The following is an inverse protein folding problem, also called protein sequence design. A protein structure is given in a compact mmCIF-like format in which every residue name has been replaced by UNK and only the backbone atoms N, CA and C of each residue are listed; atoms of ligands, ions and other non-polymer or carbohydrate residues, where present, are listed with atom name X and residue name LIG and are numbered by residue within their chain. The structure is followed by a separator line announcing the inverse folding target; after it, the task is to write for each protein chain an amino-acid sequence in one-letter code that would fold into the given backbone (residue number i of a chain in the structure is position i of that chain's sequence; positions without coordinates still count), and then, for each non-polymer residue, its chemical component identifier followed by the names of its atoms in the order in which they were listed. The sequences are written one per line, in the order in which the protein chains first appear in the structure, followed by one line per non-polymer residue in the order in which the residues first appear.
data_IF_177674430214
#
_entry.id   IF_177674430214
#
_cell.length_a   1.000
_cell.length_b   1.000
_cell.length_c   1.000
_cell.angle_alpha   90.00
_cell.angle_beta   90.00
_cell.angle_gamma   90.00
#
_symmetry.space_group_name_H-M   'P 1'
#
loop_
_entity.id
_entity.type
_entity.pdbx_description
1 polymer ?
#
# COMPACT_ATOMS: atom_id res chain seq x y z
N UNK A 1 -0.91 16.04 -14.28
CA UNK A 1 -0.05 14.22 -13.76
C UNK A 1 0.60 13.70 -15.25
N UNK A 2 -0.35 13.72 -16.01
CA UNK A 2 0.55 12.66 -17.37
C UNK A 2 1.86 13.49 -18.12
N UNK A 3 1.55 15.46 -18.19
CA UNK A 3 1.78 15.99 -19.00
C UNK A 3 3.53 15.96 -18.25
N UNK A 4 4.10 16.06 -16.97
CA UNK A 4 4.67 16.53 -15.96
C UNK A 4 5.98 15.13 -15.94
N UNK A 5 5.25 14.33 -15.57
CA UNK A 5 5.88 13.05 -15.85
C UNK A 5 6.48 12.63 -16.86
N UNK A 6 5.33 12.85 -18.06
CA UNK A 6 6.28 12.89 -19.50
C UNK A 6 7.67 13.44 -19.61
N UNK A 7 7.35 14.90 -19.58
CA UNK A 7 8.84 16.40 -19.77
C UNK A 7 9.71 16.21 -18.56
N UNK A 8 8.78 16.13 -17.22
CA UNK A 8 10.02 16.44 -16.11
C UNK A 8 10.41 15.70 -14.99
N UNK A 9 10.17 14.09 -15.82
CA UNK A 9 10.23 13.36 -14.70
C UNK A 9 11.56 12.07 -15.75
N UNK A 10 12.73 11.88 -15.44
CA UNK A 10 13.97 10.92 -15.52
C UNK A 10 14.32 10.04 -14.76
N UNK A 11 14.06 8.70 -15.34
CA UNK A 11 14.24 7.72 -14.47
C UNK A 11 15.56 6.72 -14.80
N UNK A 12 16.36 7.02 -14.04
CA UNK A 12 18.16 6.35 -13.96
C UNK A 12 18.14 4.85 -13.44
N UNK A 13 18.58 4.04 -13.60
CA UNK A 13 19.16 2.64 -13.36
C UNK A 13 20.25 3.16 -12.27
N UNK A 14 20.53 3.04 -10.65
CA UNK A 14 21.51 2.93 -10.32
C UNK A 14 21.91 1.97 -9.70
N UNK A 15 22.91 1.11 -9.71
CA UNK A 15 23.51 -0.31 -9.53
C UNK A 15 24.13 -0.13 -7.83
N UNK A 16 23.63 0.78 -7.16
CA UNK A 16 23.83 1.06 -5.70
C UNK A 16 22.68 1.12 -5.05
N UNK A 17 21.66 0.96 -6.04
CA UNK A 17 20.30 0.53 -5.49
C UNK A 17 20.35 -1.16 -5.25
N UNK A 18 19.05 -1.74 -4.52
CA UNK A 18 18.78 -3.15 -4.64
C UNK A 18 17.44 -2.90 -3.48
N UNK A 19 16.87 -4.16 -4.06
CA UNK A 19 15.04 -4.18 -3.74
C UNK A 19 14.75 -3.19 -4.09
N UNK A 20 13.93 -2.51 -3.04
CA UNK A 20 12.88 -1.96 -3.31
C UNK A 20 13.63 -0.21 -2.83
N UNK A 21 14.52 -0.52 -2.67
CA UNK A 21 15.37 0.78 -2.35
C UNK A 21 15.15 2.47 -3.65
N UNK A 22 14.91 3.47 -3.15
CA UNK A 22 14.94 4.51 -4.31
C UNK A 22 15.61 5.45 -3.72
N UNK A 23 16.15 6.83 -5.07
CA UNK A 23 16.39 7.98 -4.51
C UNK A 23 15.40 8.80 -5.36
N UNK A 24 14.77 10.19 -4.66
CA UNK A 24 14.66 10.55 -5.69
C UNK A 24 14.72 12.04 -5.54
N UNK A 25 15.50 12.88 -6.80
CA UNK A 25 15.77 13.95 -7.18
C UNK A 25 15.57 14.79 -7.25
N UNK A 26 14.93 16.08 -7.21
CA UNK A 26 13.57 17.25 -7.59
C UNK A 26 14.35 18.50 -7.89
N UNK A 27 14.76 19.14 -8.54
CA UNK A 27 15.04 20.42 -8.63
C UNK A 27 13.61 21.44 -8.85
N UNK A 28 13.66 22.55 -7.96
CA UNK A 28 12.56 23.28 -7.83
C UNK A 28 12.20 24.64 -8.73
N UNK A 29 11.35 25.70 -9.41
CA UNK A 29 11.25 26.32 -10.01
C UNK A 29 12.50 27.41 -9.66
N UNK A 30 12.92 27.80 -8.14
CA UNK A 30 13.31 28.71 -7.71
C UNK A 30 15.45 28.18 -7.70
N UNK A 31 15.61 27.02 -8.03
CA UNK A 31 16.92 26.77 -7.86
C UNK A 31 17.63 25.80 -7.38
N UNK A 32 16.33 25.38 -6.27
CA UNK A 32 16.79 24.58 -4.88
C UNK A 32 16.52 23.11 -5.59
N UNK A 33 17.89 22.07 -5.05
CA UNK A 33 17.96 20.76 -5.23
C UNK A 33 17.35 20.01 -4.08
N UNK A 34 16.87 19.09 -4.07
CA UNK A 34 16.28 18.29 -3.05
C UNK A 34 16.71 16.86 -3.32
N UNK A 35 17.01 16.20 -2.21
CA UNK A 35 17.37 14.76 -2.66
C UNK A 35 16.24 13.80 -1.52
N UNK A 36 15.81 12.90 -1.79
CA UNK A 36 15.33 11.79 -0.73
C UNK A 36 15.92 10.37 -0.84
N UNK A 37 16.22 9.65 -0.25
CA UNK A 37 16.44 7.94 0.01
C UNK A 37 15.82 7.55 0.64
N UNK A 38 14.71 6.53 -0.02
CA UNK A 38 13.59 5.70 0.32
C UNK A 38 14.66 4.12 0.93
N UNK A 39 14.98 3.74 1.84
CA UNK A 39 15.64 2.47 2.13
C UNK A 39 14.43 1.73 2.44
N UNK A 40 13.90 1.48 3.22
CA UNK A 40 12.56 0.71 4.06
C UNK A 40 11.21 1.29 3.57
N UNK A 41 10.53 1.44 2.30
CA UNK A 41 9.44 1.76 2.16
C UNK A 41 8.26 1.22 3.07
N UNK A 42 7.20 2.27 3.59
CA UNK A 42 6.22 1.16 4.50
C UNK A 42 5.20 0.47 3.60
N UNK A 43 5.45 -0.74 4.35
CA UNK A 43 4.86 -1.94 4.20
C UNK A 43 6.30 -2.88 3.74
N UNK A 44 7.09 -2.56 3.77
CA UNK A 44 8.56 -3.27 3.60
C UNK A 44 8.91 -4.47 4.81
N UNK A 45 9.14 -5.40 4.70
CA UNK A 45 9.57 -6.18 6.17
C UNK A 45 10.27 -5.34 6.89
N UNK A 46 11.22 -4.23 6.45
CA UNK A 46 12.01 -3.59 7.45
C UNK A 46 10.86 -3.12 8.25
N UNK A 47 9.99 -2.38 7.80
CA UNK A 47 9.23 -1.38 7.36
C UNK A 47 7.60 -1.43 7.35
N UNK A 48 7.35 -2.73 8.32
CA UNK A 48 5.99 -3.27 8.26
C UNK A 48 4.88 -2.12 8.39
N UNK A 49 3.59 -2.90 7.87
CA UNK A 49 2.33 -1.76 8.58
C UNK A 49 1.87 -2.31 9.51
N UNK A 50 1.41 -0.94 10.26
CA UNK A 50 0.55 -1.62 11.27
C UNK A 50 -0.51 -2.30 11.00
N UNK A 51 -1.61 -3.00 11.76
CA UNK A 51 -2.82 -4.02 12.20
C UNK A 51 -4.22 -2.61 11.24
N UNK A 52 -3.65 -1.69 11.95
CA UNK A 52 -4.90 -0.44 11.47
C UNK A 52 -4.61 -0.14 9.99
N UNK A 53 -3.18 -0.12 9.25
CA UNK A 53 -3.11 0.30 8.21
C UNK A 53 -3.39 -0.52 7.04
N UNK A 54 -3.32 -1.79 7.04
CA UNK A 54 -3.95 -2.82 7.03
C UNK A 54 -5.29 -3.14 6.25
N UNK A 55 -5.74 -2.95 7.34
CA UNK A 55 -7.06 -2.51 7.62
C UNK A 55 -8.13 -1.39 6.83
N UNK A 56 -7.68 -0.33 6.96
CA UNK A 56 -7.41 0.70 6.47
C UNK A 56 -7.59 0.50 4.76
N UNK A 57 -6.35 -0.07 4.41
CA UNK A 57 -5.96 -0.46 3.19
C UNK A 57 -7.04 -1.52 2.58
N UNK A 58 -7.37 -2.42 3.31
CA UNK A 58 -8.79 -3.33 2.76
C UNK A 58 -9.79 -2.52 2.93
N UNK A 59 -10.28 -1.71 3.47
CA UNK A 59 -11.73 -1.12 3.51
C UNK A 59 -11.61 -0.27 2.28
N UNK A 60 -10.36 0.71 1.77
CA UNK A 60 -10.01 1.27 0.73
C UNK A 60 -10.59 0.83 -0.52
N UNK A 61 -10.15 -0.73 -0.47
CA UNK A 61 -10.31 -1.58 -2.05
C UNK A 61 -11.77 -1.90 -1.95
N UNK A 62 -12.23 -2.36 -0.95
CA UNK A 62 -13.54 -3.44 -0.84
C UNK A 62 -14.92 -2.54 -0.57
N UNK A 63 -14.81 -1.22 -0.63
CA UNK A 63 -16.10 -0.43 0.11
C UNK A 63 -16.07 -0.63 -2.01
N UNK A 64 -15.56 -0.78 -3.04
CA UNK A 64 -16.49 -1.09 -4.43
C UNK A 64 -17.24 -2.29 -4.33
N UNK A 65 -17.06 -2.85 -3.21
CA UNK A 65 -17.35 -4.37 -3.93
C UNK A 65 -18.92 -4.85 -2.65
N UNK A 66 -18.34 -4.13 -1.10
CA UNK A 66 -19.18 -4.61 -0.11
C UNK A 66 -19.58 -3.81 0.46
N UNK A 67 -20.55 -3.41 1.49
CA UNK A 67 -21.39 -2.66 2.11
C UNK A 67 -20.17 -2.51 3.38
N UNK A 68 -20.23 -1.34 4.01
CA UNK A 68 -19.29 -1.05 5.31
C UNK A 68 -19.54 -2.44 6.05
N UNK A 69 -20.36 -2.57 6.64
CA UNK A 69 -21.21 -3.46 7.56
C UNK A 69 -20.23 -4.29 7.24
N UNK A 70 -20.57 -5.68 6.12
CA UNK A 70 -19.89 -6.54 5.46
C UNK A 70 -18.18 -6.24 5.54
N UNK A 71 -17.68 -5.79 5.53
CA UNK A 71 -16.33 -5.41 5.11
C UNK A 71 -15.93 -5.87 7.16
N UNK A 72 -16.59 -4.84 7.84
CA UNK A 72 -16.39 -4.61 9.25
C UNK A 72 -16.14 -6.67 9.70
N UNK A 73 -17.43 -7.11 9.03
CA UNK A 73 -17.30 -8.66 9.14
C UNK A 73 -16.53 -9.42 8.87
N UNK A 74 -15.66 -9.15 7.55
CA UNK A 74 -14.62 -10.00 7.06
C UNK A 74 -13.39 -9.70 7.38
N UNK A 75 -13.08 -8.49 8.20
CA UNK A 75 -11.93 -8.02 9.32
C UNK A 75 -11.87 -8.80 10.25
N UNK A 76 -12.98 -8.54 11.22
CA UNK A 76 -13.24 -9.55 12.17
C UNK A 76 -12.91 -11.22 12.19
N UNK A 77 -13.26 -11.93 10.87
CA UNK A 77 -13.58 -13.10 10.91
C UNK A 77 -12.22 -13.26 10.78
N UNK A 78 -11.47 -12.51 9.43
CA UNK A 78 -9.84 -12.50 9.73
C UNK A 78 -8.94 -12.62 10.64
N UNK A 79 -9.33 -11.85 11.34
CA UNK A 79 -8.70 -11.02 12.47
C UNK A 79 -8.31 -12.63 13.76
N UNK A 80 -9.53 -13.90 13.62
CA UNK A 80 -9.62 -14.41 14.69
C UNK A 80 -9.83 -15.91 13.73
N UNK A 81 -9.30 -16.09 12.35
CA UNK A 81 -9.68 -17.22 10.72
C UNK A 81 -8.67 -18.36 11.83
N UNK A 82 -8.33 -18.60 13.19
CA UNK A 82 -7.68 -19.65 13.50
C UNK A 82 -8.62 -20.13 14.64
N UNK A 83 -9.67 -19.78 15.08
CA UNK A 83 -10.63 -19.98 15.96
C UNK A 83 -12.00 -20.43 15.00
N UNK A 84 -12.11 -19.91 13.88
CA UNK A 84 -13.04 -20.54 13.18
C UNK A 84 -12.90 -22.18 12.52
N UNK A 85 -13.81 -23.04 12.89
CA UNK A 85 -13.81 -24.46 13.04
C UNK A 85 -14.14 -24.41 10.81
N UNK A 86 -14.71 -23.49 10.52
CA UNK A 86 -14.74 -23.71 8.89
C UNK A 86 -14.70 -22.13 8.14
N UNK A 87 -14.23 -22.25 7.02
CA UNK A 87 -14.14 -21.19 6.14
C UNK A 87 -15.21 -20.68 5.46
N UNK A 88 -16.36 -21.23 5.60
CA UNK A 88 -17.80 -21.23 4.71
C UNK A 88 -18.20 -20.12 5.05
N UNK A 89 -18.16 -19.31 7.03
CA UNK A 89 -18.95 -18.34 7.21
C UNK A 89 -17.92 -17.23 6.18
N UNK A 90 -16.79 -17.07 6.38
CA UNK A 90 -15.65 -16.03 5.51
C UNK A 90 -16.20 -16.31 4.10
N UNK A 91 -16.33 -17.40 3.56
CA UNK A 91 -16.42 -17.12 2.12
C UNK A 91 -18.00 -16.52 1.39
N UNK A 92 -19.01 -17.00 2.59
CA UNK A 92 -20.18 -16.31 2.70
C UNK A 92 -20.06 -14.62 2.90
N UNK A 93 -19.40 -13.65 3.21
CA UNK A 93 -19.19 -12.69 3.95
C UNK A 93 -18.33 -12.02 2.56
N UNK A 94 -17.47 -12.45 2.00
CA UNK A 94 -17.27 -12.32 0.80
C UNK A 94 -17.22 -12.17 -0.51
N UNK A 95 -18.97 -12.89 -0.82
CA UNK A 95 -19.75 -13.18 -2.09
C UNK A 95 -20.21 -11.27 -2.08
N UNK A 96 -20.01 -11.27 -3.56
CA UNK A 96 -20.22 -9.80 -3.88
C UNK A 96 -21.62 -9.76 -4.08
#
# INVERSE_FOLDING_TARGET
MRKFSAEQVEVVADASLSGVQAIVEAETTDGRKLAERCEHPLGSPERPLTRTQVENKFRTYAKARLPAARIDAVLKAVGKLEDHASVAELMTLLRA
#
